data_IF_077236269977
#
_entry.id   IF_077236269977
#
_cell.length_a   1.000
_cell.length_b   1.000
_cell.length_c   1.000
_cell.angle_alpha   90.00
_cell.angle_beta   90.00
_cell.angle_gamma   90.00
#
_symmetry.space_group_name_H-M   'P 1'
#
loop_
_entity.id
_entity.type
_entity.pdbx_description
1 polymer ?
#
# COMPACT_ATOMS: atom_id res chain seq x y z
N UNK A 1 17.05 -17.75 14.32
CA UNK A 1 17.13 -17.66 13.34
C UNK A 1 16.18 -16.12 13.10
N UNK A 2 16.37 -15.20 12.13
CA UNK A 2 15.66 -13.89 12.05
C UNK A 2 14.68 -14.23 11.28
N UNK A 3 13.75 -13.88 11.52
CA UNK A 3 12.25 -14.03 11.06
C UNK A 3 12.30 -12.88 9.36
N UNK A 4 12.04 -13.10 8.29
CA UNK A 4 12.28 -12.36 7.51
C UNK A 4 10.74 -11.97 7.33
N UNK A 5 10.81 -10.52 7.23
CA UNK A 5 8.91 -9.64 7.01
C UNK A 5 9.33 -9.05 5.43
N UNK A 6 8.07 -9.33 4.49
CA UNK A 6 8.13 -8.75 3.44
C UNK A 6 7.09 -7.45 3.47
N UNK A 7 7.73 -6.54 2.97
CA UNK A 7 6.78 -5.02 3.05
C UNK A 7 6.24 -5.07 1.63
N UNK A 8 4.54 -5.02 1.74
CA UNK A 8 3.55 -4.15 0.61
C UNK A 8 3.41 -2.87 0.40
N UNK A 9 3.68 -2.04 0.03
CA UNK A 9 3.40 -0.46 -0.30
C UNK A 9 2.86 -0.25 -0.85
N UNK A 10 1.85 -0.06 -0.77
CA UNK A 10 -0.11 0.70 -1.22
C UNK A 10 0.24 2.08 -1.44
N UNK A 11 -0.02 2.32 -2.86
CA UNK A 11 0.07 3.58 -3.75
C UNK A 11 -1.41 3.58 -4.50
N UNK A 12 -1.79 3.67 -5.39
CA UNK A 12 -2.73 3.75 -6.36
C UNK A 12 -3.67 1.98 -6.22
N UNK A 13 -3.14 1.63 -5.78
CA UNK A 13 -3.53 -0.12 -5.72
C UNK A 13 -4.18 -0.50 -4.71
N UNK A 14 -5.48 0.01 -3.97
CA UNK A 14 -6.09 0.15 -2.72
C UNK A 14 -6.82 -1.08 -2.86
N UNK A 15 -6.25 -2.62 -3.68
CA UNK A 15 -7.02 -3.77 -3.88
C UNK A 15 -6.10 -4.56 -3.61
N UNK A 16 -6.66 -5.70 -2.87
CA UNK A 16 -6.08 -7.20 -2.17
C UNK A 16 -6.22 -7.85 -3.83
N UNK A 17 -7.49 -8.28 -4.55
CA UNK A 17 -7.99 -8.99 -5.38
C UNK A 17 -6.89 -8.26 -6.58
N UNK A 18 -6.65 -9.49 -7.52
CA UNK A 18 -5.62 -9.09 -8.53
C UNK A 18 -4.53 -7.85 -8.49
N UNK A 19 -3.72 -8.02 -6.88
CA UNK A 19 -3.07 -7.33 -7.07
C UNK A 19 -0.95 -8.21 -7.47
N UNK A 20 -0.33 -7.95 -8.38
CA UNK A 20 0.59 -8.55 -8.68
C UNK A 20 1.65 -8.61 -7.49
N UNK A 21 1.66 -7.38 -6.53
CA UNK A 21 2.77 -7.43 -5.30
C UNK A 21 2.44 -8.77 -4.45
N UNK A 22 1.32 -8.33 -4.38
CA UNK A 22 0.72 -9.44 -3.14
C UNK A 22 0.53 -10.34 -3.50
N UNK A 23 -0.17 -10.82 -4.78
CA UNK A 23 0.18 -12.46 -4.71
C UNK A 23 1.40 -13.11 -5.00
N UNK A 24 2.55 -12.13 -5.37
CA UNK A 24 4.35 -12.55 -5.29
C UNK A 24 4.52 -12.75 -3.90
N UNK A 25 3.97 -12.00 -2.73
CA UNK A 25 4.39 -12.32 -1.59
C UNK A 25 3.44 -13.60 -0.94
N UNK A 26 2.48 -13.87 -0.97
CA UNK A 26 1.79 -14.60 -0.88
C UNK A 26 2.55 -16.15 -1.44
N UNK A 27 3.10 -16.02 -2.32
CA UNK A 27 4.47 -17.77 -2.66
C UNK A 27 5.58 -17.60 -1.84
N UNK A 28 5.42 -16.57 -0.69
CA UNK A 28 7.09 -16.70 0.20
C UNK A 28 6.44 -17.22 1.42
N UNK A 29 6.00 -17.63 1.83
CA UNK A 29 5.93 -18.11 3.18
C UNK A 29 5.64 -17.19 4.20
N UNK A 30 6.27 -15.54 3.47
CA UNK A 30 6.89 -14.74 4.88
C UNK A 30 5.36 -13.96 5.28
N UNK A 31 5.64 -13.37 6.64
CA UNK A 31 4.50 -12.67 6.66
C UNK A 31 5.03 -11.25 6.34
N UNK A 32 3.86 -10.64 6.23
CA UNK A 32 4.13 -9.42 5.35
C UNK A 32 3.02 -8.28 6.19
N UNK A 33 3.90 -7.16 6.08
CA UNK A 33 3.66 -5.87 6.29
C UNK A 33 2.97 -4.68 5.51
N UNK A 34 1.93 -4.48 5.65
CA UNK A 34 1.04 -3.81 4.75
C UNK A 34 1.19 -2.08 4.75
N UNK A 35 1.62 -1.37 4.12
CA UNK A 35 1.85 0.04 4.27
C UNK A 35 1.23 0.99 4.03
N UNK A 36 0.90 2.02 3.62
CA UNK A 36 0.08 2.87 2.83
C UNK A 36 1.31 4.40 3.46
N UNK A 37 1.95 5.28 2.84
CA UNK A 37 2.75 6.19 2.85
C UNK A 37 1.60 7.44 2.08
N UNK A 38 1.21 8.44 3.12
CA UNK A 38 0.10 9.42 3.02
C UNK A 38 1.58 11.17 2.99
N UNK A 39 1.69 11.27 1.81
CA UNK A 39 2.53 12.49 1.79
C UNK A 39 1.10 13.79 1.55
N UNK A 40 1.43 14.53 2.63
CA UNK A 40 0.79 15.90 2.32
C UNK A 40 1.69 16.96 2.32
N UNK A 41 2.86 16.80 1.88
CA UNK A 41 3.35 18.66 1.51
C UNK A 41 3.18 19.17 0.50
N UNK A 42 2.88 20.15 0.56
CA UNK A 42 2.72 21.47 -0.27
C UNK A 42 2.94 21.25 -1.74
N UNK A 43 3.24 20.27 -1.98
CA UNK A 43 3.29 19.89 -3.69
C UNK A 43 2.06 19.82 -4.74
N UNK A 44 2.32 20.12 -5.85
CA UNK A 44 1.53 20.01 -7.12
C UNK A 44 0.63 18.89 -7.02
N UNK A 45 1.09 18.02 -5.95
CA UNK A 45 0.60 16.20 -6.59
C UNK A 45 -0.38 15.81 -5.32
N UNK A 46 -0.78 17.25 -4.53
CA UNK A 46 -1.71 16.79 -3.10
C UNK A 46 -3.38 16.32 -3.41
N UNK A 47 -3.39 15.26 -2.47
CA UNK A 47 -5.19 14.93 -3.35
C UNK A 47 -5.72 15.74 -2.72
N UNK A 48 -6.85 16.16 -3.57
CA UNK A 48 -7.85 17.16 -3.51
C UNK A 48 -8.86 16.41 -2.57
N UNK A 49 -9.79 17.71 -1.90
CA UNK A 49 -10.62 17.02 -0.98
C UNK A 49 -11.67 16.27 -1.27
N UNK A 50 -11.95 15.72 -2.62
CA UNK A 50 -13.00 14.64 -2.61
C UNK A 50 -12.39 13.77 -3.15
N UNK A 51 -10.65 13.47 -3.31
CA UNK A 51 -9.96 12.42 -3.13
C UNK A 51 -9.86 12.27 -1.65
N UNK A 52 -9.36 12.95 -0.92
CA UNK A 52 -9.40 12.42 0.18
C UNK A 52 -10.36 11.95 1.18
N UNK A 53 -11.46 12.23 0.82
CA UNK A 53 -13.27 11.56 1.00
C UNK A 53 -12.93 10.47 0.40
N UNK A 54 -13.00 10.18 -0.61
CA UNK A 54 -12.87 8.62 -1.19
C UNK A 54 -11.20 7.93 -0.92
N UNK A 55 -10.44 7.98 -0.08
CA UNK A 55 -9.28 7.57 0.60
C UNK A 55 -9.39 7.28 1.89
N UNK A 56 -10.47 8.11 2.58
CA UNK A 56 -11.16 7.12 3.84
C UNK A 56 -12.58 6.82 3.81
N UNK A 57 -12.81 6.46 2.65
CA UNK A 57 -14.72 6.21 2.91
C UNK A 57 -14.81 4.98 1.99
#
# INVERSE_FOLDING_TARGET
>A
MKQQISIHWFKQDLRLQDNPSINYLSEKEEKTLFIYIFENDNDSLSLGSASKVWLHH
#
